data_IF_429018951907
#
_entry.id   IF_429018951907
#
_cell.length_a   1.000
_cell.length_b   1.000
_cell.length_c   1.000
_cell.angle_alpha   90.00
_cell.angle_beta   90.00
_cell.angle_gamma   90.00
#
_symmetry.space_group_name_H-M   'P 1'
#
loop_
_entity.id
_entity.type
_entity.pdbx_description
1 polymer ?
#
# COMPACT_ATOMS: atom_id res chain seq x y z
N UNK A 1 19.55 -20.96 19.50
CA UNK A 1 18.34 -21.99 18.80
C UNK A 1 17.00 -21.88 19.16
N UNK A 2 16.29 -21.00 20.07
CA UNK A 2 15.20 -20.98 20.34
C UNK A 2 14.34 -20.05 18.96
N UNK A 3 14.52 -19.02 19.54
CA UNK A 3 14.05 -17.67 18.58
C UNK A 3 13.89 -17.77 16.95
N UNK A 4 15.00 -18.91 15.97
CA UNK A 4 14.27 -19.05 14.73
C UNK A 4 12.73 -20.27 14.69
N UNK A 5 13.07 -21.01 15.26
CA UNK A 5 11.85 -22.20 15.43
C UNK A 5 10.60 -21.30 15.61
N UNK A 6 10.92 -20.58 16.97
CA UNK A 6 9.75 -19.97 17.19
C UNK A 6 9.06 -19.07 16.34
N UNK A 7 9.52 -17.91 15.49
CA UNK A 7 9.76 -17.08 14.33
C UNK A 7 9.15 -18.07 12.79
N UNK A 8 9.64 -19.13 13.03
CA UNK A 8 8.66 -20.00 12.17
C UNK A 8 7.40 -20.63 12.29
N UNK A 9 6.92 -20.75 13.63
CA UNK A 9 6.03 -21.05 14.16
C UNK A 9 5.06 -20.35 14.17
N UNK A 10 5.39 -19.39 14.34
CA UNK A 10 4.45 -17.73 14.25
C UNK A 10 3.78 -17.55 13.08
N UNK A 11 5.03 -17.46 11.53
CA UNK A 11 4.95 -17.86 10.64
C UNK A 11 3.77 -18.51 9.92
N UNK A 12 4.15 -19.74 10.40
CA UNK A 12 3.23 -21.02 9.89
C UNK A 12 1.33 -20.89 10.18
N UNK A 13 1.62 -20.62 11.38
CA UNK A 13 0.75 -20.19 12.10
C UNK A 13 -0.40 -19.04 11.57
N UNK A 14 0.34 -17.96 11.26
CA UNK A 14 -0.30 -16.52 10.34
C UNK A 14 -0.78 -17.04 9.25
N UNK A 15 0.06 -17.85 8.46
CA UNK A 15 0.08 -18.07 7.18
C UNK A 15 -1.27 -18.62 7.37
N UNK A 16 -1.96 -20.04 8.17
CA UNK A 16 -2.43 -20.98 8.37
C UNK A 16 -3.84 -20.42 8.39
N UNK A 17 -3.77 -18.98 9.11
CA UNK A 17 -5.39 -18.07 9.57
C UNK A 17 -5.50 -17.21 8.82
N UNK A 18 -4.14 -16.28 7.84
CA UNK A 18 -4.31 -15.55 7.19
C UNK A 18 -5.31 -15.68 5.78
N UNK A 19 -4.61 -16.92 5.02
CA UNK A 19 -5.02 -17.31 3.71
C UNK A 19 -6.55 -17.75 4.15
N UNK A 20 -6.69 -18.81 4.34
CA UNK A 20 -8.35 -19.37 4.82
C UNK A 20 -8.92 -17.87 5.18
N UNK A 21 -8.93 -17.32 5.94
CA UNK A 21 -9.53 -15.92 6.47
C UNK A 21 -9.36 -14.82 5.46
N UNK A 22 -8.41 -14.79 4.51
CA UNK A 22 -8.49 -13.88 3.25
C UNK A 22 -9.75 -14.30 2.27
N UNK A 23 -9.70 -15.00 1.80
CA UNK A 23 -10.64 -16.16 1.30
C UNK A 23 -12.07 -15.91 1.69
N UNK A 24 -12.32 -16.09 2.87
CA UNK A 24 -13.51 -15.54 3.42
C UNK A 24 -13.67 -14.12 3.08
N UNK A 25 -12.73 -13.36 3.52
CA UNK A 25 -13.27 -11.87 3.37
C UNK A 25 -13.25 -11.49 1.75
N UNK A 26 -12.52 -11.95 0.86
CA UNK A 26 -13.00 -11.64 -0.07
C UNK A 26 -14.14 -12.36 -1.25
N UNK A 27 -15.09 -13.22 -0.31
CA UNK A 27 -16.14 -13.83 -0.57
C UNK A 27 -17.29 -12.64 -0.02
N UNK A 28 -16.73 -12.24 1.01
CA UNK A 28 -17.93 -11.20 1.71
C UNK A 28 -17.50 -10.07 1.08
N UNK A 29 -16.89 -9.62 0.10
CA UNK A 29 -16.18 -8.41 -0.31
C UNK A 29 -17.51 -8.57 -1.82
N UNK A 30 -17.19 -9.95 -2.86
CA UNK A 30 -17.88 -9.62 -3.55
C UNK A 30 -19.45 -9.89 -3.50
N UNK A 31 -19.94 -10.10 -2.52
CA UNK A 31 -21.09 -10.40 -2.08
C UNK A 31 -21.47 -8.94 -1.29
N UNK A 32 -20.80 -8.22 -1.09
CA UNK A 32 -21.33 -6.97 -0.66
C UNK A 32 -20.96 -5.85 -1.74
N UNK A 33 -21.13 -6.51 -3.47
CA UNK A 33 -21.18 -5.42 -4.49
C UNK A 33 -22.29 -4.91 -4.39
N UNK A 34 -23.41 -5.91 -4.62
CA UNK A 34 -24.65 -5.68 -5.00
C UNK A 34 -25.43 -4.40 -4.41
N UNK A 35 -24.17 -4.46 -2.94
CA UNK A 35 -24.70 -3.12 -1.66
C UNK A 35 -23.96 -2.09 -1.70
N UNK A 36 -23.27 -2.05 -2.73
CA UNK A 36 -22.83 -0.75 -3.21
C UNK A 36 -21.13 -0.48 -2.73
N UNK A 37 -20.86 1.00 -2.77
CA UNK A 37 -19.61 0.86 -2.65
C UNK A 37 -18.84 0.92 -1.16
N UNK A 38 -19.54 1.98 -0.57
CA UNK A 38 -19.53 1.84 1.12
C UNK A 38 -19.69 0.76 1.57
N UNK A 39 -20.64 -0.73 1.41
CA UNK A 39 -20.20 -1.96 1.53
C UNK A 39 -19.22 -2.63 1.46
N UNK A 40 -18.98 -2.82 0.03
CA UNK A 40 -17.29 -3.16 -0.23
C UNK A 40 -16.03 -2.44 0.37
N UNK A 41 -15.72 -1.13 0.69
CA UNK A 41 -14.94 -0.36 1.35
C UNK A 41 -14.89 -0.89 2.74
N UNK A 42 -16.02 -1.52 3.63
CA UNK A 42 -16.35 -1.93 4.98
C UNK A 42 -15.96 -2.81 5.20
N UNK A 43 -16.02 -3.97 4.25
CA UNK A 43 -15.56 -5.30 3.81
C UNK A 43 -13.75 -5.13 3.71
N UNK A 44 -13.04 -4.32 3.04
CA UNK A 44 -11.95 -4.07 3.00
C UNK A 44 -11.16 -3.76 3.84
N UNK A 45 -11.46 -2.57 4.56
CA UNK A 45 -11.36 -2.29 5.73
C UNK A 45 -11.27 -3.05 7.02
N UNK A 46 -12.36 -4.55 7.28
CA UNK A 46 -12.19 -5.17 7.74
C UNK A 46 -11.26 -6.16 7.91
N UNK A 47 -11.27 -6.46 6.40
CA UNK A 47 -9.80 -7.42 6.33
C UNK A 47 -8.55 -6.90 6.56
N UNK A 48 -8.69 -5.37 6.46
CA UNK A 48 -7.05 -4.95 6.57
C UNK A 48 -7.06 -5.24 8.05
N UNK A 49 -8.09 -4.76 8.94
CA UNK A 49 -7.81 -4.80 10.54
C UNK A 49 -7.48 -6.17 11.06
N UNK A 50 -8.25 -6.94 10.49
CA UNK A 50 -7.98 -8.02 10.61
C UNK A 50 -6.79 -8.90 10.49
N UNK A 51 -6.00 -8.53 9.31
CA UNK A 51 -4.59 -8.47 9.01
C UNK A 51 -3.37 -8.05 10.17
N UNK A 52 -3.91 -7.00 10.23
CA UNK A 52 -3.22 -6.61 11.49
C UNK A 52 -3.31 -6.66 12.66
N UNK A 53 -4.44 -7.49 13.39
CA UNK A 53 -4.24 -8.11 14.34
C UNK A 53 -3.57 -9.39 14.28
N UNK A 54 -3.77 -9.82 13.45
CA UNK A 54 -2.77 -11.47 12.86
C UNK A 54 -1.28 -10.92 12.76
N UNK A 55 -1.27 -10.26 12.43
CA UNK A 55 0.24 -9.24 12.57
C UNK A 55 0.55 -9.00 13.56
N UNK A 56 0.08 -8.53 14.51
CA UNK A 56 0.49 -8.25 15.97
C UNK A 56 0.78 -9.08 17.22
N UNK A 57 -0.93 -9.95 16.62
CA UNK A 57 -0.96 -10.89 18.09
C UNK A 57 -0.27 -12.68 17.57
N UNK A 58 0.08 -12.61 16.41
CA UNK A 58 0.71 -14.09 15.85
C UNK A 58 2.45 -13.71 15.80
N UNK A 59 2.39 -12.67 15.00
CA UNK A 59 4.31 -12.50 14.39
C UNK A 59 4.41 -11.54 15.88
N UNK A 60 3.54 -10.85 16.36
CA UNK A 60 4.27 -9.99 17.76
C UNK A 60 4.69 -8.87 17.00
N UNK A 61 4.63 -8.79 15.94
CA UNK A 61 5.09 -7.52 15.40
C UNK A 61 4.09 -5.81 15.61
N UNK A 62 5.30 -5.02 16.33
CA UNK A 62 4.38 -3.62 16.67
C UNK A 62 4.53 -2.69 15.15
N UNK A 63 4.08 -1.43 15.35
CA UNK A 63 3.42 -0.68 14.12
C UNK A 63 3.79 0.77 15.06
N UNK A 64 4.81 1.00 15.04
CA UNK A 64 5.33 2.91 15.42
C UNK A 64 4.84 3.93 14.68
N UNK A 65 4.20 5.49 14.93
CA UNK A 65 4.40 6.12 13.60
C UNK A 65 4.71 6.93 14.36
N UNK A 66 5.69 7.77 13.27
CA UNK A 66 6.32 9.18 13.65
C UNK A 66 5.10 10.10 12.64
N UNK A 67 4.74 10.89 12.89
CA UNK A 67 3.47 11.57 12.50
C UNK A 67 2.90 11.21 12.32
N UNK A 68 1.39 12.42 11.57
CA UNK A 68 -0.11 11.76 11.85
C UNK A 68 -0.43 12.43 10.19
N UNK A 69 -0.88 10.87 9.62
CA UNK A 69 -1.50 11.44 7.92
C UNK A 69 -2.44 12.03 7.95
N UNK A 70 -2.43 13.33 7.57
CA UNK A 70 -4.15 14.37 7.35
C UNK A 70 -4.85 14.29 6.72
N UNK A 71 -6.31 14.78 6.98
CA UNK A 71 -7.39 14.27 6.46
C UNK A 71 -7.17 15.28 5.19
N UNK A 72 -7.75 14.57 4.15
CA UNK A 72 -7.84 15.30 2.74
C UNK A 72 -7.90 14.22 1.67
N UNK A 73 -8.07 15.19 0.21
CA UNK A 73 -7.26 14.43 -0.98
C UNK A 73 -5.76 14.45 -0.92
N UNK A 74 -5.25 13.37 -0.92
CA UNK A 74 -3.45 13.59 -1.11
C UNK A 74 -3.23 12.54 -2.11
N UNK A 75 -2.14 12.82 -2.65
CA UNK A 75 -1.38 11.68 -3.36
C UNK A 75 -0.26 10.88 -2.20
N UNK A 76 -0.57 9.94 -1.68
CA UNK A 76 0.10 9.44 -0.50
C UNK A 76 1.31 8.54 -1.47
N UNK A 77 2.54 8.80 -1.26
CA UNK A 77 3.45 8.21 -1.74
C UNK A 77 4.28 7.18 -0.40
N UNK A 78 4.33 5.85 -0.83
CA UNK A 78 4.83 5.05 0.02
C UNK A 78 6.39 4.21 -0.40
N UNK A 79 7.08 4.24 0.80
CA UNK A 79 8.40 3.01 0.68
C UNK A 79 7.52 2.54 0.41
N UNK A 80 8.20 0.97 -0.89
CA UNK A 80 7.85 -0.19 -0.33
C UNK A 80 9.16 -1.25 -0.65
N UNK A 81 8.97 -2.08 0.53
CA UNK A 81 9.90 -3.16 0.80
C UNK A 81 9.37 -4.64 1.24
N UNK A 82 8.00 -4.46 1.76
CA UNK A 82 7.37 -5.88 1.96
C UNK A 82 5.48 -5.69 1.50
N UNK A 83 5.13 -7.21 2.12
CA UNK A 83 3.79 -7.11 1.63
C UNK A 83 3.13 -6.36 2.67
N UNK A 84 3.63 -6.42 3.77
CA UNK A 84 2.59 -6.09 5.00
C UNK A 84 2.08 -4.57 4.95
N UNK A 85 3.15 -3.67 4.28
CA UNK A 85 2.68 -2.18 3.85
C UNK A 85 1.71 -2.44 3.39
N UNK A 86 1.45 -3.03 1.83
CA UNK A 86 0.51 -2.79 0.83
C UNK A 86 -0.86 -3.25 1.45
N UNK A 87 -0.95 -4.40 2.58
CA UNK A 87 -2.06 -4.68 3.15
C UNK A 87 -2.42 -3.70 4.18
N UNK A 88 -1.58 -2.95 4.94
CA UNK A 88 -1.90 -1.82 6.03
C UNK A 88 -1.82 -0.26 5.74
N UNK A 89 -1.50 -0.44 4.19
CA UNK A 89 -2.16 1.19 3.99
C UNK A 89 -3.40 1.51 3.46
N UNK A 90 -4.40 0.39 3.61
CA UNK A 90 -5.45 0.23 3.53
C UNK A 90 -6.45 1.07 4.85
N UNK A 91 -5.78 1.16 6.07
CA UNK A 91 -6.05 1.64 6.80
C UNK A 91 -5.41 2.92 7.31
N UNK A 92 -4.56 3.55 6.29
CA UNK A 92 -3.77 4.66 7.18
C UNK A 92 -4.66 5.90 6.64
N UNK A 93 -5.37 5.59 5.67
CA UNK A 93 -6.05 6.52 5.37
C UNK A 93 -7.90 6.39 5.10
N UNK A 94 -8.87 7.33 4.57
CA UNK A 94 -9.95 7.17 4.72
C UNK A 94 -10.12 6.47 2.84
N UNK A 95 -10.26 4.68 3.03
CA UNK A 95 -10.22 4.23 1.79
C UNK A 95 -9.59 4.13 0.29
N UNK A 96 -8.03 4.52 1.14
CA UNK A 96 -7.62 4.80 -0.17
C UNK A 96 -7.48 3.96 -1.34
N UNK A 97 -7.24 5.10 -2.62
CA UNK A 97 -7.17 4.18 -4.16
C UNK A 97 -5.95 3.61 -4.43
N UNK A 98 -5.78 2.20 -4.07
CA UNK A 98 -4.07 2.15 -4.35
C UNK A 98 -3.31 1.70 -5.88
N UNK A 99 -2.65 1.96 -5.95
CA UNK A 99 -2.06 1.69 -7.44
C UNK A 99 -1.07 0.81 -7.12
N UNK A 100 -1.98 -0.25 -8.27
CA UNK A 100 -0.82 -1.58 -8.12
C UNK A 100 -0.58 -2.49 -9.72
N UNK A 101 0.25 -3.56 -9.48
CA UNK A 101 0.08 -4.06 -11.08
C UNK A 101 -0.90 -4.67 -11.03
N UNK A 102 -1.20 -4.54 -12.49
CA UNK A 102 -2.57 -4.91 -13.57
C UNK A 102 -2.61 -6.76 -13.39
N UNK A 103 -1.65 -7.53 -13.16
CA UNK A 103 -1.68 -8.86 -12.99
C UNK A 103 -2.44 -9.04 -11.54
N UNK A 104 -2.22 -8.61 -10.54
CA UNK A 104 -2.93 -8.63 -9.36
C UNK A 104 -4.30 -8.64 -9.37
N UNK A 105 -4.27 -7.04 -9.87
CA UNK A 105 -6.13 -6.77 -10.10
C UNK A 105 -7.02 -7.79 -10.98
N UNK A 106 -6.19 -8.77 -11.82
CA UNK A 106 -6.57 -9.50 -12.88
C UNK A 106 -6.88 -11.24 -12.28
N UNK A 107 -6.42 -11.34 -11.04
CA UNK A 107 -6.14 -12.65 -10.28
C UNK A 107 -7.68 -13.02 -9.81
N UNK A 108 -8.43 -14.37 -9.89
CA UNK A 108 -9.39 -14.85 -10.16
C UNK A 108 -9.98 -14.29 -8.45
N UNK A 109 -10.95 -14.15 -8.39
CA UNK A 109 -11.88 -13.51 -7.19
C UNK A 109 -10.90 -12.80 -6.62
N UNK A 110 -9.77 -12.88 -6.10
CA UNK A 110 -9.24 -11.41 -5.43
C UNK A 110 -8.72 -10.38 -6.20
N UNK A 111 -8.73 -10.65 -7.38
CA UNK A 111 -8.58 -9.22 -8.50
C UNK A 111 -10.38 -8.73 -8.92
N UNK A 112 -10.72 -9.48 -8.61
CA UNK A 112 -12.54 -8.98 -8.89
C UNK A 112 -12.62 -7.99 -7.29
N UNK A 113 -12.35 -8.70 -6.43
CA UNK A 113 -12.54 -7.98 -4.76
C UNK A 113 -11.75 -6.37 -4.80
N UNK A 114 -10.61 -6.70 -5.29
CA UNK A 114 -9.96 -5.49 -5.38
C UNK A 114 -10.42 -4.28 -6.42
N UNK A 115 -11.04 -4.75 -7.57
CA UNK A 115 -11.55 -3.89 -8.59
C UNK A 115 -12.92 -3.21 -8.21
N UNK A 116 -13.70 -4.40 -7.50
CA UNK A 116 -14.81 -3.90 -6.70
C UNK A 116 -14.06 -2.63 -5.83
N UNK A 117 -13.25 -2.62 -5.07
CA UNK A 117 -12.88 -1.67 -4.03
C UNK A 117 -12.46 -0.54 -4.71
N UNK A 118 -12.03 -0.68 -6.00
CA UNK A 118 -11.52 0.35 -6.91
C UNK A 118 -10.18 0.89 -6.92
N UNK A 119 -9.11 -0.29 -6.81
CA UNK A 119 -7.97 -0.15 -6.91
C UNK A 119 -7.51 0.28 -8.27
N UNK A 120 -6.54 0.58 -8.83
CA UNK A 120 -6.04 1.21 -9.91
C UNK A 120 -4.68 0.49 -10.68
N UNK A 121 -5.44 -0.91 -11.14
CA UNK A 121 -4.25 -1.69 -12.12
C UNK A 121 -3.76 -1.36 -13.14
N UNK A 122 -2.01 -1.16 -12.85
CA UNK A 122 -1.19 -0.52 -14.20
C UNK A 122 -0.59 -1.63 -14.45
N UNK A 123 -0.77 -1.64 -15.78
CA UNK A 123 0.19 -2.25 -16.78
C UNK A 123 1.86 -1.62 -17.15
N UNK A 124 2.99 -1.92 -16.25
CA UNK A 124 4.10 -1.30 -16.51
C UNK A 124 4.80 -1.25 -17.62
N UNK A 125 4.51 -2.54 -18.35
CA UNK A 125 5.47 -2.42 -20.00
C UNK A 125 4.64 -1.69 -20.86
N UNK A 126 3.04 -1.89 -20.41
CA UNK A 126 2.27 -1.28 -21.46
C UNK A 126 2.75 0.53 -22.17
N UNK A 127 3.68 1.25 -21.16
CA UNK A 127 4.27 2.93 -21.82
C UNK A 127 3.12 3.40 -21.34
N UNK A 128 3.18 4.50 -22.63
CA UNK A 128 2.04 6.00 -22.39
C UNK A 128 0.80 5.70 -22.43
N UNK A 129 0.03 4.56 -23.34
CA UNK A 129 -1.32 4.17 -22.64
C UNK A 129 -1.69 3.97 -21.30
N UNK A 130 -0.67 2.97 -20.79
CA UNK A 130 -1.06 2.60 -19.59
C UNK A 130 -1.20 3.27 -18.71
N UNK A 131 0.07 4.41 -18.69
CA UNK A 131 -0.31 5.93 -17.80
C UNK A 131 -1.09 6.81 -18.04
N UNK A 132 -1.46 7.19 -19.09
CA UNK A 132 -2.86 7.82 -19.43
C UNK A 132 -3.99 6.97 -19.31
N UNK A 133 -4.66 5.74 -18.61
CA UNK A 133 -5.49 5.30 -18.18
C UNK A 133 -5.78 5.54 -16.93
N UNK A 134 -4.01 5.07 -15.93
CA UNK A 134 -4.09 5.18 -14.24
C UNK A 134 -4.16 6.65 -14.10
N UNK A 135 -3.77 7.79 -15.11
CA UNK A 135 -4.11 9.52 -14.77
C UNK A 135 -5.74 9.27 -14.49
N UNK A 136 -6.44 9.32 -16.02
CA UNK A 136 -7.38 9.30 -16.11
C UNK A 136 -8.44 8.40 -14.64
N UNK A 137 -8.18 7.55 -14.32
CA UNK A 137 -8.66 6.39 -13.12
C UNK A 137 -8.53 7.13 -11.84
N UNK A 138 -7.30 8.19 -11.79
CA UNK A 138 -6.28 8.39 -10.24
C UNK A 138 -7.53 9.72 -10.26
N UNK A 139 -7.75 10.20 -11.32
CA UNK A 139 -8.58 11.55 -10.99
C UNK A 139 -9.98 11.61 -10.43
N UNK A 140 -10.78 10.00 -11.40
CA UNK A 140 -11.62 9.96 -10.89
C UNK A 140 -11.82 9.94 -9.29
N UNK A 141 -10.65 9.11 -8.72
CA UNK A 141 -10.28 8.58 -7.24
C UNK A 141 -10.94 9.95 -6.40
N UNK A 142 -9.79 10.81 -6.85
CA UNK A 142 -9.47 12.07 -6.37
C UNK A 142 -10.88 13.17 -5.89
N UNK A 143 -11.16 12.67 -7.35
CA UNK A 143 -12.81 13.68 -7.68
C UNK A 143 -14.24 12.77 -6.34
N UNK A 144 -13.61 11.81 -6.20
CA UNK A 144 -14.43 10.90 -5.21
C UNK A 144 -14.36 11.31 -3.81
N UNK A 145 -13.04 12.00 -3.60
CA UNK A 145 -13.15 12.61 -2.36
C UNK A 145 -11.81 10.97 -1.71
N UNK A 146 -11.78 10.24 -2.01
CA UNK A 146 -10.53 9.21 -1.81
C UNK A 146 -9.31 9.51 -2.42
N UNK A 147 -8.21 9.59 -0.78
CA UNK A 147 -6.70 9.74 -1.60
C UNK A 147 -6.08 8.58 -2.15
N UNK A 148 -5.09 9.12 -3.28
CA UNK A 148 -4.75 8.06 -4.43
C UNK A 148 -3.23 7.44 -3.70
N UNK A 149 -2.88 6.44 -3.31
CA UNK A 149 -1.59 5.95 -3.10
C UNK A 149 -1.04 4.86 -3.93
N UNK A 150 0.29 5.27 -4.08
CA UNK A 150 1.12 4.84 -4.79
C UNK A 150 2.65 4.36 -3.89
N UNK A 151 3.43 3.59 -4.97
CA UNK A 151 4.95 2.83 -3.83
C UNK A 151 5.56 3.73 -5.43
N UNK A 152 6.01 4.59 -5.28
CA UNK A 152 6.70 5.08 -6.21
C UNK A 152 7.75 4.49 -7.44
N UNK A 153 8.21 3.44 -6.39
CA UNK A 153 9.73 3.04 -6.59
C UNK A 153 9.03 1.41 -7.72
N UNK A 154 7.39 1.77 -7.65
CA UNK A 154 6.52 0.94 -8.35
C UNK A 154 7.01 -0.86 -8.44
N UNK A 155 8.30 -1.44 -7.68
CA UNK A 155 8.52 -2.61 -6.81
C UNK A 155 9.24 -2.71 -5.37
N UNK A 156 9.10 -3.97 -4.70
CA UNK A 156 9.26 -3.93 -3.44
C UNK A 156 10.83 -3.62 -3.50
N UNK A 157 11.41 -2.90 -2.58
CA UNK A 157 13.22 -2.72 -2.29
C UNK A 157 13.66 -3.40 -1.05
N UNK A 158 14.72 -3.75 -1.18
CA UNK A 158 15.80 -4.01 -0.26
C UNK A 158 16.15 -3.04 0.91
N UNK A 159 15.83 -3.35 2.13
CA UNK A 159 16.57 -2.64 2.70
C UNK A 159 17.50 -1.72 2.46
N UNK A 160 17.63 -0.57 2.75
CA UNK A 160 19.35 0.15 2.17
C UNK A 160 19.11 0.53 0.51
N UNK A 161 18.28 0.13 -0.29
CA UNK A 161 17.83 0.14 -1.71
C UNK A 161 17.33 1.49 -1.57
N UNK A 162 17.56 2.93 -2.46
CA UNK A 162 16.90 4.24 -2.77
C UNK A 162 17.03 3.81 -4.41
N UNK A 163 16.39 3.44 -4.88
CA UNK A 163 16.14 2.76 -6.69
C UNK A 163 14.99 4.61 -6.80
N UNK A 164 15.70 5.52 -8.19
CA UNK A 164 14.88 6.33 -8.55
C UNK A 164 13.17 6.59 -8.58
N UNK A 165 12.66 7.05 -8.81
CA UNK A 165 11.17 6.65 -9.00
C UNK A 165 10.58 6.84 -10.15
N UNK A 166 9.86 5.66 -10.23
CA UNK A 166 8.95 5.28 -11.37
C UNK A 166 8.17 6.70 -12.43
N UNK A 167 8.24 6.54 -13.59
CA UNK A 167 7.91 7.79 -13.94
C UNK A 167 6.24 8.45 -13.69
N UNK A 168 5.90 6.61 -13.69
CA UNK A 168 4.18 7.30 -13.34
C UNK A 168 4.17 8.02 -11.70
N UNK A 169 4.56 8.30 -11.18
CA UNK A 169 4.74 9.26 -9.83
C UNK A 169 4.58 10.69 -9.91
N UNK A 170 5.41 10.91 -10.49
CA UNK A 170 5.75 12.29 -11.72
C UNK A 170 4.05 12.58 -12.62
N UNK A 171 3.80 11.81 -12.84
CA UNK A 171 2.69 11.74 -14.18
C UNK A 171 1.67 12.08 -13.12
N UNK A 172 1.05 10.73 -12.27
CA UNK A 172 0.41 11.44 -11.04
C UNK A 172 0.31 12.33 -10.56
N UNK A 173 1.22 13.12 -9.83
CA UNK A 173 1.70 14.28 -9.31
C UNK A 173 0.83 15.43 -10.10
N UNK A 174 1.61 15.47 -11.79
CA UNK A 174 1.05 16.44 -11.88
C UNK A 174 -0.30 16.63 -12.44
N UNK A 175 -0.57 15.40 -12.28
CA UNK A 175 -2.12 15.18 -13.05
C UNK A 175 -3.47 15.16 -12.18
N UNK A 176 -3.29 15.23 -10.70
CA UNK A 176 -4.03 15.15 -9.49
C UNK A 176 -3.97 16.69 -9.19
N UNK A 177 -2.55 17.03 -9.21
CA UNK A 177 -2.22 18.71 -8.69
C UNK A 177 -2.83 18.46 -7.07
N UNK A 178 -2.79 17.38 -6.66
CA UNK A 178 -2.78 17.45 -5.08
C UNK A 178 -1.67 17.43 -4.14
N UNK A 179 -1.35 17.96 -2.90
CA UNK A 179 -0.09 17.85 -2.53
C UNK A 179 0.27 16.40 -2.21
N UNK A 180 2.06 15.74 -1.68
CA UNK A 180 2.22 14.67 -1.42
C UNK A 180 2.36 14.25 0.21
N UNK A 181 1.52 13.40 0.63
CA UNK A 181 2.36 13.03 1.86
C UNK A 181 2.92 11.56 1.62
N UNK A 182 4.17 11.94 1.87
CA UNK A 182 5.64 10.76 1.60
C UNK A 182 5.76 10.03 3.18
N UNK A 183 5.47 8.63 2.96
CA UNK A 183 5.70 8.10 4.34
C UNK A 183 6.99 6.90 4.21
N UNK A 184 7.92 6.94 4.97
CA UNK A 184 9.23 5.75 5.06
C UNK A 184 8.80 4.75 6.06
N UNK A 185 9.01 4.05 5.93
CA UNK A 185 9.25 2.74 6.49
C UNK A 185 10.43 2.21 6.54
N UNK A 186 10.79 0.66 7.34
CA UNK A 186 11.65 -0.16 7.89
C UNK A 186 11.11 -1.70 7.48
N UNK A 187 10.08 -1.78 6.91
CA UNK A 187 9.25 -3.25 7.26
C UNK A 187 10.39 -4.34 6.74
N UNK A 188 11.13 -4.34 6.03
CA UNK A 188 12.24 -5.36 5.22
C UNK A 188 13.03 -5.88 6.29
N UNK A 189 13.59 -4.89 7.40
CA UNK A 189 14.17 -5.56 8.74
C UNK A 189 13.40 -6.86 9.26
N UNK A 190 12.40 -6.82 9.14
CA UNK A 190 11.68 -8.29 10.37
C UNK A 190 10.67 -8.57 9.19
N UNK A 191 10.71 -8.19 8.37
CA UNK A 191 9.57 -8.92 7.35
C UNK A 191 9.82 -9.30 5.48
N UNK A 192 11.09 -9.95 5.95
CA UNK A 192 11.78 -10.28 4.60
C UNK A 192 11.01 -11.57 3.18
N UNK A 193 11.54 -11.52 2.29
CA UNK A 193 10.97 -11.73 1.14
C UNK A 193 10.57 -13.13 1.52
N UNK A 194 11.14 -14.15 2.57
CA UNK A 194 11.24 -15.48 2.41
C UNK A 194 9.89 -15.61 3.24
N UNK A 195 9.59 -16.96 3.64
CA UNK A 195 8.43 -17.57 4.39
C UNK A 195 8.20 -16.79 6.17
N UNK A 196 9.28 -16.94 6.52
CA UNK A 196 9.82 -16.82 8.10
C UNK A 196 9.77 -15.02 7.91
N UNK A 197 8.67 -14.68 9.37
CA UNK A 197 8.32 -13.06 9.14
C UNK A 197 9.41 -13.34 10.99
N UNK A 198 9.44 -12.29 11.35
CA UNK A 198 10.53 -12.05 12.78
C UNK A 198 9.23 -10.95 13.41
N UNK A 199 9.81 -11.35 14.76
CA UNK A 199 9.17 -10.59 15.69
C UNK A 199 9.95 -8.71 15.74
N UNK A 200 9.02 -7.81 15.70
CA UNK A 200 10.21 -6.57 15.99
C UNK A 200 8.95 -5.46 16.40
N UNK A 201 9.65 -4.47 15.55
CA UNK A 201 8.76 -3.29 15.49
C UNK A 201 8.86 -2.71 13.96
N UNK A 202 8.08 -2.33 13.22
CA UNK A 202 8.04 -1.59 12.01
C UNK A 202 7.83 -0.67 11.99
N UNK A 203 8.75 0.66 11.55
CA UNK A 203 8.25 2.17 12.10
C UNK A 203 7.63 2.62 10.60
N UNK A 204 6.79 3.31 10.87
CA UNK A 204 6.63 4.22 9.84
C UNK A 204 6.64 5.95 10.16
N UNK A 205 7.02 6.60 9.40
CA UNK A 205 7.44 8.00 9.31
C UNK A 205 6.87 8.99 8.49
N UNK A 206 5.88 9.71 8.81
CA UNK A 206 4.85 10.67 7.77
C UNK A 206 6.18 12.35 7.91
N UNK A 207 6.90 11.91 6.05
CA UNK A 207 7.72 13.28 5.72
C UNK A 207 6.52 14.31 5.57
N UNK A 208 7.45 15.56 5.63
CA UNK A 208 6.72 16.70 5.48
C UNK A 208 5.99 17.11 4.18
N UNK A 209 4.78 17.48 4.57
CA UNK A 209 4.20 17.47 3.01
C UNK A 209 4.37 18.23 1.93
N UNK A 210 4.60 18.12 0.35
CA UNK A 210 4.99 18.79 -0.17
C UNK A 210 4.23 19.05 -1.40
N UNK A 211 3.75 20.80 -1.48
CA UNK A 211 3.00 21.77 -2.04
C UNK A 211 3.04 20.87 -3.37
N UNK A 212 1.69 20.82 -4.19
CA UNK A 212 1.19 20.55 -5.73
C UNK A 212 1.99 21.83 -6.64
N UNK A 213 2.42 21.20 -7.63
CA UNK A 213 2.97 22.69 -8.78
C UNK A 213 4.58 23.02 -8.86
N UNK A 214 4.97 21.78 -8.04
CA UNK A 214 6.71 21.70 -8.25
C UNK A 214 7.00 21.38 -9.60
N UNK A 215 7.98 21.65 -10.02
CA UNK A 215 8.98 20.66 -11.23
C UNK A 215 9.04 19.01 -11.08
N UNK A 216 9.43 18.63 -12.04
CA UNK A 216 9.23 17.01 -11.84
C UNK A 216 10.60 16.75 -10.98
N UNK A 217 12.01 17.13 -11.47
CA UNK A 217 13.04 16.80 -10.48
C UNK A 217 12.93 17.33 -9.19
N UNK A 218 12.52 18.29 -8.46
CA UNK A 218 11.88 18.80 -7.49
C UNK A 218 11.08 17.93 -6.54
N UNK A 219 10.28 17.64 -7.19
CA UNK A 219 9.18 17.08 -6.75
C UNK A 219 9.63 15.34 -6.48
N UNK A 220 10.16 14.66 -7.36
CA UNK A 220 10.21 13.57 -7.20
C UNK A 220 12.04 13.59 -6.37
N UNK A 221 13.09 14.42 -6.16
CA UNK A 221 13.99 14.44 -5.24
C UNK A 221 13.32 14.51 -3.90
N UNK A 222 12.51 15.50 -3.58
CA UNK A 222 11.84 15.22 -1.98
C UNK A 222 11.00 14.49 -2.04
N UNK A 223 9.92 13.61 -2.70
CA UNK A 223 9.72 12.58 -2.75
C UNK A 223 10.93 11.39 -2.25
N UNK A 224 10.94 11.45 -3.02
CA UNK A 224 13.00 10.59 -2.78
C UNK A 224 13.49 10.23 -2.05
N UNK A 225 13.57 11.66 -1.50
CA UNK A 225 14.49 11.80 -0.05
C UNK A 225 13.80 11.56 1.40
N UNK A 226 12.06 11.24 1.12
CA UNK A 226 11.09 11.57 2.06
C UNK A 226 10.98 10.12 2.59
N UNK A 227 10.51 9.11 1.84
CA UNK A 227 10.50 7.34 1.41
C UNK A 227 11.50 7.17 2.25
N UNK A 228 12.82 7.60 2.17
CA UNK A 228 13.86 6.79 2.16
C UNK A 228 14.37 6.97 3.67
N UNK A 229 13.96 8.32 4.39
CA UNK A 229 14.71 8.29 5.30
C UNK A 229 14.34 7.87 6.94
N UNK A 230 14.07 6.14 6.64
CA UNK A 230 14.13 4.62 7.44
C UNK A 230 14.90 3.46 6.73
N UNK A 231 15.73 4.20 5.96
CA UNK A 231 16.70 3.18 5.05
C UNK A 231 18.19 3.20 5.84
#
# INVERSE_FOLDING_TARGET
MARPVIAALRSALFALIFYPGTLIYVLMILAAVPLGTRAVQNRVHAWAKFHYWLVRKILAIRFEWDGVIPDGPYLIAVKHQAMVEAVDTLRFARSPVVVMKRELSHMPLWGNAARAYGVIGVDREAGAAALREMMVAAKQAAASGRPVLIFPEGTRTPLGDAPPLRPGFAGLYRVLGLPVVPIALDSARIWPRGFVKQAGTIHFKVGEIIPPGLKRDEVEARVHAAINALN
#
